data_IF_305378765663
#
_entry.id   IF_305378765663
#
_cell.length_a   1.000
_cell.length_b   1.000
_cell.length_c   1.000
_cell.angle_alpha   90.00
_cell.angle_beta   90.00
_cell.angle_gamma   90.00
#
_symmetry.space_group_name_H-M   'P 1'
#
loop_
_entity.id
_entity.type
_entity.pdbx_description
1 polymer ?
#
# COMPACT_ATOMS: atom_id res chain seq x y z
N UNK A 1 22.88 18.63 -7.99
CA UNK A 1 22.24 18.38 -9.11
C UNK A 1 21.66 16.92 -9.48
N UNK A 2 22.10 16.19 -9.73
CA UNK A 2 22.13 14.72 -10.01
C UNK A 2 21.30 14.12 -9.05
N UNK A 3 21.06 14.31 -7.88
CA UNK A 3 19.79 13.34 -6.93
C UNK A 3 18.49 13.75 -7.25
N UNK A 4 18.71 15.02 -7.46
CA UNK A 4 17.05 15.80 -7.96
C UNK A 4 16.94 15.33 -9.18
N UNK A 5 17.23 15.59 -10.07
CA UNK A 5 16.89 14.89 -11.49
C UNK A 5 16.81 12.87 -10.82
N UNK A 6 16.93 12.32 -10.57
CA UNK A 6 16.96 10.93 -10.05
C UNK A 6 15.49 10.95 -9.58
N UNK A 7 15.24 11.91 -8.36
CA UNK A 7 14.18 11.35 -7.39
C UNK A 7 12.65 11.67 -8.59
N UNK A 8 13.11 12.72 -9.37
CA UNK A 8 12.50 13.14 -10.52
C UNK A 8 11.14 11.97 -11.36
N UNK A 9 12.58 11.56 -11.59
CA UNK A 9 11.97 10.79 -12.82
C UNK A 9 11.45 9.27 -12.43
N UNK A 10 12.06 8.75 -11.07
CA UNK A 10 11.71 8.01 -9.82
C UNK A 10 10.05 7.84 -9.30
N UNK A 11 9.95 9.28 -9.24
CA UNK A 11 8.18 10.25 -8.83
C UNK A 11 7.53 9.56 -10.05
N UNK A 12 8.37 10.28 -11.37
CA UNK A 12 7.41 10.13 -12.54
C UNK A 12 7.32 8.78 -13.13
N UNK A 13 8.10 7.97 -12.69
CA UNK A 13 7.70 6.36 -13.43
C UNK A 13 6.74 5.59 -12.33
N UNK A 14 6.66 5.63 -10.75
CA UNK A 14 5.76 5.62 -9.93
C UNK A 14 4.76 5.75 -10.40
N UNK A 15 4.20 6.84 -10.59
CA UNK A 15 3.27 7.98 -10.64
C UNK A 15 2.36 6.63 -12.30
N UNK A 16 3.30 6.83 -12.87
CA UNK A 16 2.60 6.04 -14.34
C UNK A 16 2.25 4.92 -13.94
N UNK A 17 3.08 4.00 -13.44
CA UNK A 17 2.96 2.85 -12.63
C UNK A 17 1.30 2.57 -12.09
N UNK A 18 1.34 3.67 -11.08
CA UNK A 18 -0.15 3.68 -10.60
C UNK A 18 -1.04 3.84 -10.90
N UNK A 19 -1.32 4.70 -12.37
CA UNK A 19 -1.99 4.83 -13.42
C UNK A 19 -3.00 3.55 -14.43
N UNK A 20 -1.61 2.62 -14.12
CA UNK A 20 -1.43 1.67 -14.79
C UNK A 20 -2.17 0.57 -14.32
N UNK A 21 -2.84 0.52 -12.23
CA UNK A 21 -3.09 0.14 -11.95
C UNK A 21 -1.89 -0.98 -10.60
N UNK A 22 -1.12 -0.67 -10.45
CA UNK A 22 -0.04 -1.04 -9.69
C UNK A 22 -0.52 -0.75 -8.60
N UNK A 23 -0.57 -1.73 -7.75
CA UNK A 23 -1.11 -1.10 -5.80
C UNK A 23 0.24 -0.91 -5.20
N UNK A 24 1.16 -0.29 -4.69
CA UNK A 24 2.61 -0.04 -4.30
C UNK A 24 2.44 -0.87 -2.70
N UNK A 25 3.30 -0.70 -1.81
CA UNK A 25 3.74 -0.46 -0.75
C UNK A 25 3.55 -1.97 -0.14
N UNK A 26 3.72 -2.37 0.84
CA UNK A 26 4.05 -3.76 1.45
C UNK A 26 2.51 -4.25 1.35
N UNK A 27 2.63 -5.79 1.08
CA UNK A 27 1.51 -7.16 0.44
C UNK A 27 0.93 -6.63 2.35
N UNK A 28 -0.14 -7.10 2.31
CA UNK A 28 -1.35 -7.55 3.68
C UNK A 28 -0.65 -9.03 3.73
N UNK A 29 -0.34 -9.50 5.20
CA UNK A 29 -0.64 -10.96 5.31
C UNK A 29 -1.13 -11.16 5.56
N UNK A 30 -2.44 -10.84 6.07
CA UNK A 30 -3.54 -11.26 6.29
C UNK A 30 -4.79 -10.84 5.28
N UNK A 31 -5.42 -11.70 5.08
CA UNK A 31 -6.80 -11.36 4.14
C UNK A 31 -7.82 -10.83 3.98
N UNK A 32 -8.50 -10.13 4.08
CA UNK A 32 -9.68 -9.08 4.49
C UNK A 32 -10.81 -9.89 5.66
N UNK A 33 -11.13 -10.91 5.02
CA UNK A 33 -11.77 -11.97 5.98
C UNK A 33 -10.95 -12.36 7.27
N UNK A 34 -10.00 -12.76 7.67
CA UNK A 34 -8.87 -12.93 8.63
C UNK A 34 -8.93 -11.00 9.23
N UNK A 35 -9.25 -10.08 8.75
CA UNK A 35 -9.25 -8.82 9.26
C UNK A 35 -10.04 -8.77 9.98
N UNK A 36 -11.03 -9.06 9.29
CA UNK A 36 -12.92 -8.82 9.91
C UNK A 36 -13.08 -9.26 11.30
N UNK A 37 -12.35 -10.65 11.13
CA UNK A 37 -12.62 -11.69 12.18
C UNK A 37 -12.08 -11.24 13.53
N UNK A 38 -10.72 -10.73 13.47
CA UNK A 38 -9.80 -10.25 14.19
C UNK A 38 -10.84 -8.71 14.80
N UNK A 39 -11.31 -7.87 14.13
CA UNK A 39 -11.99 -6.95 14.50
C UNK A 39 -13.58 -7.37 15.49
N UNK A 40 -14.07 -8.08 14.93
CA UNK A 40 -15.06 -8.39 15.93
C UNK A 40 -14.77 -9.22 17.14
N UNK A 41 -13.61 -10.16 17.05
CA UNK A 41 -13.47 -10.85 18.30
C UNK A 41 -13.14 -9.20 19.61
N UNK A 42 -12.72 -7.86 19.63
CA UNK A 42 -12.23 -6.96 20.48
C UNK A 42 -13.91 -6.21 20.48
N UNK A 43 -15.20 -6.86 20.06
CA UNK A 43 -16.49 -5.60 20.22
C UNK A 43 -17.13 -6.69 21.10
N UNK A 44 -16.66 -8.23 21.20
CA UNK A 44 -17.94 -8.83 21.79
C UNK A 44 -17.20 -8.96 23.06
N UNK A 45 -15.97 -8.20 23.85
CA UNK A 45 -15.59 -8.55 25.05
C UNK A 45 -15.59 -7.25 25.98
N UNK A 46 -16.76 -6.21 25.74
CA UNK A 46 -17.01 -5.40 26.86
C UNK A 46 -18.75 -5.71 27.36
#
# INVERSE_FOLDING_TARGET
MERVLIVERTRAGLAAAREQGRIGGRRPKLTPEQWAQRGQGYRDSR
#
